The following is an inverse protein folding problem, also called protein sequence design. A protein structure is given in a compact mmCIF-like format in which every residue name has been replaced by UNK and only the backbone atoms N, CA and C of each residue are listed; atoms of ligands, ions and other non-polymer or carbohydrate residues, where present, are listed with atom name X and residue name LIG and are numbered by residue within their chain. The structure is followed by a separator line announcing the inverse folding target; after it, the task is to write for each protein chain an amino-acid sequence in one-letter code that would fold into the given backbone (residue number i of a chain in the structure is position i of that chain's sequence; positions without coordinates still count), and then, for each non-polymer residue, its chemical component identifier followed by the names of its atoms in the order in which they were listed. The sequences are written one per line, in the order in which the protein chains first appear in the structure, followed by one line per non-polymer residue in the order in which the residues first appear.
data_IF_633522137757
#
_entry.id   IF_633522137757
#
_cell.length_a   1.000
_cell.length_b   1.000
_cell.length_c   1.000
_cell.angle_alpha   90.00
_cell.angle_beta   90.00
_cell.angle_gamma   90.00
#
_symmetry.space_group_name_H-M   'P 1'
#
loop_
_entity.id
_entity.type
_entity.pdbx_description
1 polymer ?
#
# COMPACT_ATOMS: atom_id res chain seq x y z
N UNK A 1 0.84 -56.18 -22.20
CA UNK A 1 1.29 -54.88 -22.76
C UNK A 1 0.40 -53.86 -22.60
N UNK A 2 -0.06 -52.84 -21.70
CA UNK A 2 -1.01 -52.08 -21.61
C UNK A 2 -0.74 -50.94 -22.42
N UNK A 3 -1.67 -50.93 -23.53
CA UNK A 3 -1.56 -49.87 -24.51
C UNK A 3 -2.06 -48.45 -24.52
N UNK A 4 -1.89 -48.13 -22.65
CA UNK A 4 -2.24 -46.68 -22.01
C UNK A 4 -0.83 -46.07 -22.31
N UNK A 5 0.48 -46.42 -22.35
CA UNK A 5 1.98 -46.31 -22.46
C UNK A 5 2.50 -45.38 -23.16
N UNK A 6 1.19 -45.77 -24.91
CA UNK A 6 2.25 -44.61 -26.04
C UNK A 6 1.15 -43.63 -25.99
N UNK A 7 0.38 -43.24 -25.47
CA UNK A 7 -0.81 -42.79 -25.50
C UNK A 7 -0.44 -41.24 -24.68
N UNK A 8 -0.04 -41.45 -23.53
CA UNK A 8 0.59 -40.80 -22.62
C UNK A 8 1.80 -39.99 -22.64
N UNK A 9 3.00 -40.52 -23.58
CA UNK A 9 3.90 -40.24 -24.25
C UNK A 9 3.82 -39.24 -25.46
N UNK A 10 2.57 -39.77 -26.14
CA UNK A 10 2.53 -38.65 -27.15
C UNK A 10 1.75 -37.71 -26.87
N UNK A 11 0.54 -37.49 -25.87
CA UNK A 11 0.12 -36.09 -25.05
C UNK A 11 1.28 -35.24 -24.62
N UNK A 12 2.67 -35.65 -24.11
CA UNK A 12 3.77 -35.39 -23.33
C UNK A 12 4.21 -34.86 -24.36
N UNK A 13 4.53 -34.96 -25.64
CA UNK A 13 5.69 -34.76 -26.67
C UNK A 13 4.38 -33.49 -27.41
N UNK A 14 2.92 -33.54 -27.50
CA UNK A 14 2.62 -32.85 -28.24
C UNK A 14 2.05 -31.72 -27.45
N UNK A 15 2.43 -31.55 -26.15
CA UNK A 15 2.10 -30.46 -24.87
C UNK A 15 3.24 -29.88 -25.05
N UNK A 16 4.45 -30.29 -25.36
CA UNK A 16 5.82 -29.99 -24.93
C UNK A 16 5.81 -28.66 -26.39
N UNK A 17 5.81 -30.23 -27.51
CA UNK A 17 5.54 -29.04 -28.82
C UNK A 17 5.00 -27.55 -29.19
N UNK A 18 3.45 -27.58 -28.43
CA UNK A 18 2.58 -26.70 -28.46
C UNK A 18 3.38 -25.65 -27.67
N UNK A 19 3.81 -26.00 -26.29
CA UNK A 19 4.69 -24.86 -25.42
C UNK A 19 5.81 -24.49 -26.09
N UNK A 20 6.86 -25.17 -27.10
CA UNK A 20 7.69 -24.76 -27.65
C UNK A 20 7.42 -23.54 -28.97
N UNK A 21 6.18 -23.50 -29.18
CA UNK A 21 5.82 -23.25 -30.40
C UNK A 21 5.37 -21.65 -29.76
N UNK A 22 4.31 -21.77 -28.75
CA UNK A 22 4.41 -20.03 -28.45
C UNK A 22 5.49 -19.92 -27.68
N UNK A 23 6.31 -20.26 -27.10
CA UNK A 23 7.63 -19.29 -26.61
C UNK A 23 8.31 -19.49 -27.73
N UNK A 24 8.82 -19.34 -29.19
CA UNK A 24 9.04 -18.77 -30.24
C UNK A 24 8.41 -17.68 -30.28
N UNK A 25 7.26 -17.61 -30.66
CA UNK A 25 6.50 -16.95 -30.88
C UNK A 25 5.88 -15.71 -30.33
N UNK A 26 6.30 -15.82 -28.49
CA UNK A 26 6.70 -14.95 -27.76
C UNK A 26 8.04 -14.40 -28.02
N UNK A 27 9.04 -14.91 -28.49
CA UNK A 27 10.60 -13.99 -28.65
C UNK A 27 10.41 -13.37 -29.85
N UNK A 28 9.84 -13.82 -30.92
CA UNK A 28 9.40 -13.40 -32.44
C UNK A 28 8.92 -11.97 -32.30
N UNK A 29 8.27 -12.13 -31.00
CA UNK A 29 7.04 -10.67 -31.06
C UNK A 29 7.92 -9.24 -30.74
N UNK A 30 8.69 -10.16 -29.35
CA UNK A 30 9.60 -9.18 -28.73
C UNK A 30 10.82 -8.64 -29.21
N UNK A 31 11.83 -9.85 -30.34
CA UNK A 31 12.84 -9.18 -31.20
C UNK A 31 11.85 -8.00 -32.22
N UNK A 32 10.69 -8.09 -32.57
CA UNK A 32 10.38 -7.10 -33.93
C UNK A 32 10.07 -5.86 -32.63
N UNK A 33 9.47 -6.07 -31.51
CA UNK A 33 9.71 -4.75 -30.82
C UNK A 33 10.69 -3.81 -30.12
N UNK A 34 11.66 -4.78 -29.71
CA UNK A 34 13.38 -3.97 -29.93
C UNK A 34 14.14 -3.34 -31.28
N UNK A 35 13.69 -4.10 -32.33
CA UNK A 35 13.97 -3.58 -33.92
C UNK A 35 13.60 -2.26 -34.39
N UNK A 36 11.96 -2.21 -33.77
CA UNK A 36 11.29 -0.92 -33.78
C UNK A 36 11.61 0.27 -33.41
N UNK A 37 12.52 -0.29 -32.30
CA UNK A 37 12.83 1.41 -31.78
C UNK A 37 14.45 1.66 -32.10
N UNK A 38 15.39 1.22 -32.72
CA UNK A 38 16.59 1.53 -33.40
C UNK A 38 16.98 1.37 -34.83
N UNK A 39 15.64 2.65 -35.47
CA UNK A 39 15.80 3.50 -36.66
C UNK A 39 15.79 4.51 -36.35
N UNK A 40 16.54 5.57 -37.23
CA UNK A 40 16.24 7.07 -37.25
C UNK A 40 16.76 7.15 -38.73
N UNK A 41 15.80 6.87 -39.56
CA UNK A 41 16.27 7.52 -41.21
C UNK A 41 17.02 8.30 -41.65
N UNK A 42 18.06 8.14 -41.66
CA UNK A 42 18.87 9.06 -42.63
C UNK A 42 18.55 9.31 -43.95
N UNK A 43 18.15 10.70 -44.50
CA UNK A 43 18.09 10.40 -46.05
C UNK A 43 19.39 11.56 -46.28
N UNK A 44 20.42 11.02 -47.38
CA UNK A 44 21.72 11.55 -47.93
C UNK A 44 20.98 12.18 -49.76
N UNK A 45 21.63 12.95 -50.25
CA UNK A 45 22.78 13.06 -51.61
C UNK A 45 23.20 14.75 -51.33
N UNK A 46 24.08 14.74 -52.17
CA UNK A 46 25.22 15.05 -52.49
C UNK A 46 25.81 16.07 -53.22
N UNK A 47 27.05 16.72 -52.78
CA UNK A 47 27.95 17.45 -53.79
C UNK A 47 29.30 17.86 -52.86
N UNK A 48 30.58 17.65 -53.18
CA UNK A 48 31.95 18.00 -52.88
C UNK A 48 32.59 18.90 -53.75
N UNK A 49 33.14 19.81 -53.62
CA UNK A 49 34.25 19.84 -53.06
C UNK A 49 34.87 21.37 -52.72
N UNK A 50 35.78 21.65 -51.81
CA UNK A 50 37.24 21.97 -52.52
C UNK A 50 37.89 22.71 -50.76
N UNK A 51 39.15 22.86 -50.51
CA UNK A 51 39.73 22.95 -49.40
C UNK A 51 40.65 24.34 -49.45
N UNK A 52 41.48 25.02 -48.86
CA UNK A 52 41.63 25.66 -47.33
C UNK A 52 42.42 26.54 -47.02
N UNK A 53 43.59 27.08 -46.43
CA UNK A 53 43.55 27.50 -44.75
C UNK A 53 43.67 28.52 -44.14
N UNK A 54 44.18 28.77 -42.89
CA UNK A 54 44.56 29.40 -42.11
C UNK A 54 43.50 30.35 -41.62
N UNK A 55 44.13 30.76 -40.04
CA UNK A 55 44.94 31.10 -39.58
C UNK A 55 44.22 32.17 -37.91
N UNK A 56 44.33 31.86 -37.14
CA UNK A 56 44.50 32.66 -35.79
C UNK A 56 43.65 34.12 -35.47
N UNK A 57 43.10 33.73 -34.21
CA UNK A 57 43.68 34.56 -33.66
C UNK A 57 42.60 34.42 -32.30
N UNK A 58 43.27 34.32 -30.81
CA UNK A 58 42.32 34.29 -29.53
C UNK A 58 41.37 35.21 -29.15
N UNK A 59 40.16 35.35 -28.71
CA UNK A 59 39.52 36.07 -27.89
C UNK A 59 38.59 35.37 -26.90
N UNK A 60 38.32 35.85 -25.59
CA UNK A 60 38.03 35.57 -24.61
C UNK A 60 36.85 36.17 -25.05
N UNK A 61 35.04 35.40 -24.93
CA UNK A 61 33.92 36.12 -24.80
C UNK A 61 33.03 35.09 -23.75
N UNK A 62 32.85 35.49 -22.82
CA UNK A 62 31.76 34.89 -21.95
C UNK A 62 30.02 34.01 -22.38
N UNK A 63 30.59 32.63 -22.16
CA UNK A 63 29.35 32.22 -22.29
C UNK A 63 27.84 32.97 -21.43
N UNK A 64 26.79 32.91 -22.64
CA UNK A 64 25.41 33.29 -22.23
C UNK A 64 25.04 31.71 -21.69
N UNK A 65 24.52 31.52 -20.29
CA UNK A 65 23.51 30.94 -19.95
C UNK A 65 22.38 31.11 -20.83
N UNK A 66 22.16 30.03 -21.31
CA UNK A 66 20.41 29.52 -21.68
C UNK A 66 20.14 29.14 -20.38
N UNK A 67 19.76 29.53 -20.38
CA UNK A 67 18.14 29.23 -19.30
C UNK A 67 17.35 28.57 -20.57
N UNK A 68 17.47 27.26 -20.82
CA UNK A 68 16.37 26.37 -20.97
C UNK A 68 15.11 26.95 -20.06
N UNK A 69 14.29 27.66 -20.42
CA UNK A 69 12.83 27.69 -19.55
C UNK A 69 12.43 25.93 -20.03
N UNK A 70 12.38 25.03 -18.92
CA UNK A 70 11.82 24.33 -18.56
C UNK A 70 10.28 24.87 -18.98
N UNK A 71 8.98 24.92 -20.21
CA UNK A 71 8.00 25.10 -20.24
C UNK A 71 6.86 23.70 -19.47
N UNK A 72 7.01 23.93 -18.18
CA UNK A 72 6.39 23.25 -17.77
C UNK A 72 5.04 23.55 -17.60
N UNK A 73 4.63 22.79 -18.85
CA UNK A 73 2.76 22.84 -19.63
C UNK A 73 2.30 22.51 -18.45
N UNK A 74 1.44 23.38 -17.42
CA UNK A 74 0.26 23.88 -16.81
C UNK A 74 -0.40 22.31 -16.93
N UNK A 75 0.02 21.76 -15.59
CA UNK A 75 -0.76 20.42 -14.82
C UNK A 75 -1.65 20.96 -13.98
N UNK A 76 -2.47 21.18 -14.23
CA UNK A 76 -3.71 21.64 -13.43
C UNK A 76 -3.71 21.17 -12.45
N UNK A 77 -2.74 21.29 -10.89
CA UNK A 77 -2.71 20.77 -9.43
C UNK A 77 -4.36 20.50 -9.31
N UNK A 78 -4.92 19.51 -8.79
CA UNK A 78 -6.31 19.37 -7.90
C UNK A 78 -6.21 19.93 -7.20
N UNK A 79 -7.36 20.48 -6.48
CA UNK A 79 -7.42 21.55 -6.15
C UNK A 79 -6.72 20.96 -4.24
N UNK A 80 -7.07 19.66 -3.80
CA UNK A 80 -6.82 18.95 -2.89
C UNK A 80 -5.42 18.31 -2.79
N UNK A 81 -4.80 18.52 -4.04
CA UNK A 81 -3.55 18.28 -4.08
C UNK A 81 -2.32 19.14 -2.89
N UNK A 82 -1.95 18.80 -1.64
CA UNK A 82 -1.16 19.35 -0.57
C UNK A 82 0.18 19.23 -1.09
N UNK A 83 1.09 18.29 -1.43
CA UNK A 83 2.14 18.12 -1.31
C UNK A 83 2.73 16.36 -2.22
N UNK A 84 3.69 16.64 -2.95
CA UNK A 84 4.67 14.93 -3.55
C UNK A 84 5.66 15.60 -2.80
N UNK A 85 6.03 13.59 -2.13
CA UNK A 85 7.28 13.54 -1.30
C UNK A 85 7.93 12.71 -2.36
N UNK A 86 8.70 12.74 -2.73
CA UNK A 86 9.67 11.96 -3.63
C UNK A 86 10.84 11.57 -2.93
N UNK A 87 11.68 11.21 -4.06
CA UNK A 87 13.14 10.18 -3.69
C UNK A 87 12.65 8.70 -3.33
N UNK A 88 11.84 8.51 -3.38
CA UNK A 88 11.57 6.59 -4.02
C UNK A 88 12.10 6.39 -5.18
N UNK A 89 12.92 5.27 -5.08
CA UNK A 89 13.58 4.41 -6.61
C UNK A 89 13.08 3.79 -7.23
N UNK A 90 11.86 3.17 -6.80
CA UNK A 90 10.58 2.28 -7.25
C UNK A 90 9.20 2.16 -7.03
N UNK A 91 8.35 1.58 -7.45
CA UNK A 91 7.04 1.36 -6.44
C UNK A 91 7.22 1.35 -5.42
N UNK A 92 6.10 2.49 -4.32
CA UNK A 92 6.28 2.22 -3.10
C UNK A 92 4.65 1.62 -3.13
N UNK A 93 4.84 0.11 -1.74
CA UNK A 93 4.36 -0.54 -1.31
C UNK A 93 3.80 -0.31 -0.76
N UNK A 94 3.68 0.24 0.47
CA UNK A 94 3.14 0.38 1.95
C UNK A 94 3.32 1.72 2.24
N UNK A 95 2.27 2.38 2.97
CA UNK A 95 2.85 3.44 3.88
C UNK A 95 1.52 3.57 5.13
N UNK A 96 1.88 3.87 6.47
CA UNK A 96 1.89 3.98 7.22
C UNK A 96 1.79 5.73 8.09
N UNK A 97 0.86 5.86 8.61
CA UNK A 97 1.27 7.05 9.98
C UNK A 97 1.66 6.56 10.94
N UNK A 98 2.68 7.74 11.62
CA UNK A 98 2.46 7.27 13.13
C UNK A 98 1.54 7.73 13.95
N UNK A 99 0.94 7.29 15.18
CA UNK A 99 -0.27 7.77 15.82
C UNK A 99 -0.90 8.98 16.06
N UNK A 100 0.88 9.40 16.44
CA UNK A 100 0.68 11.06 16.75
C UNK A 100 0.55 12.15 15.18
N UNK A 101 0.47 11.27 14.17
CA UNK A 101 0.09 11.84 12.87
C UNK A 101 1.41 12.63 12.33
N UNK A 102 2.69 12.74 13.13
CA UNK A 102 3.72 13.42 12.66
C UNK A 102 4.68 12.76 11.91
N UNK A 103 4.62 11.49 11.61
CA UNK A 103 5.63 10.68 10.67
C UNK A 103 4.76 10.27 9.74
N UNK A 104 5.51 9.85 8.71
CA UNK A 104 4.68 9.14 7.23
C UNK A 104 5.53 7.81 7.26
N UNK A 105 5.78 6.44 7.54
CA UNK A 105 6.59 5.69 6.73
C UNK A 105 6.27 4.92 5.33
N UNK A 106 7.12 4.49 4.63
CA UNK A 106 7.02 4.14 3.13
C UNK A 106 7.49 3.17 2.92
N UNK A 107 6.73 1.90 2.35
CA UNK A 107 8.05 0.95 2.11
C UNK A 107 7.94 0.87 0.37
N UNK A 108 9.34 0.89 0.16
CA UNK A 108 9.12 0.96 -1.43
C UNK A 108 10.14 -0.59 -2.18
N UNK A 109 9.88 -0.66 -3.26
CA UNK A 109 10.38 -1.56 -3.79
C UNK A 109 12.39 -2.17 -4.10
N UNK A 110 12.15 -0.41 -4.09
CA UNK A 110 13.96 -0.28 -3.69
C UNK A 110 14.99 -0.66 -2.90
N UNK A 111 13.85 -0.88 -1.86
CA UNK A 111 15.08 -2.34 -0.71
C UNK A 111 14.78 -1.01 0.62
N UNK A 112 14.08 -0.11 0.09
CA UNK A 112 14.32 1.26 0.99
C UNK A 112 13.13 1.60 2.31
N UNK A 113 13.17 1.60 3.26
CA UNK A 113 11.97 2.29 4.36
C UNK A 113 12.42 3.69 4.72
N UNK A 114 11.46 4.81 4.22
CA UNK A 114 11.92 6.01 4.31
C UNK A 114 10.64 6.75 5.38
N UNK A 115 10.90 7.24 6.31
CA UNK A 115 10.17 7.52 7.39
C UNK A 115 10.19 9.10 7.36
N UNK A 116 8.89 9.72 6.94
CA UNK A 116 9.44 11.41 6.72
C UNK A 116 8.52 12.10 8.17
N UNK A 117 9.15 12.69 8.37
CA UNK A 117 8.09 13.90 9.45
C UNK A 117 7.84 14.92 8.89
N UNK A 118 6.45 15.06 8.85
CA UNK A 118 5.27 15.98 8.94
C UNK A 118 5.11 16.72 10.20
N UNK A 119 6.19 17.85 9.97
CA UNK A 119 6.14 19.20 11.16
C UNK A 119 5.21 20.45 10.00
N UNK A 120 5.76 20.14 8.64
CA UNK A 120 4.80 21.34 7.86
C UNK A 120 4.23 20.28 6.68
N UNK A 121 3.36 19.93 6.20
CA UNK A 121 3.06 19.37 4.94
C UNK A 121 2.86 20.20 3.49
N UNK A 122 2.98 21.43 4.36
CA UNK A 122 3.17 22.61 2.85
C UNK A 122 4.55 22.61 2.24
N UNK A 123 5.27 22.29 3.24
CA UNK A 123 7.33 22.42 3.10
C UNK A 123 7.95 21.99 1.78
N UNK A 124 8.81 22.67 1.12
CA UNK A 124 9.32 22.39 -0.19
C UNK A 124 10.36 21.07 -0.10
N UNK A 125 10.40 20.44 0.83
CA UNK A 125 11.70 19.63 1.37
C UNK A 125 11.07 18.84 2.61
N UNK A 126 10.94 17.54 2.71
CA UNK A 126 11.02 17.19 3.76
C UNK A 126 12.47 16.13 4.34
N UNK A 127 12.69 15.89 5.42
CA UNK A 127 13.47 15.34 5.92
C UNK A 127 12.79 13.66 6.36
N UNK A 128 13.96 13.11 5.80
CA UNK A 128 13.52 11.42 5.84
C UNK A 128 14.77 10.70 7.05
N UNK A 129 14.51 9.47 7.65
CA UNK A 129 14.81 8.71 7.97
C UNK A 129 15.11 7.62 6.55
N UNK A 130 16.25 7.37 6.67
CA UNK A 130 16.47 5.90 5.56
C UNK A 130 16.34 4.71 6.53
N UNK A 131 16.28 3.74 6.00
CA UNK A 131 16.01 2.47 6.42
C UNK A 131 16.33 1.22 5.13
N UNK A 132 17.52 0.99 5.28
CA UNK A 132 18.16 -0.26 4.35
C UNK A 132 17.35 -1.44 5.42
N UNK A 133 16.37 -2.56 3.88
CA UNK A 133 15.85 -3.50 4.69
C UNK A 133 17.32 -4.92 4.26
N UNK A 134 17.41 -5.60 4.59
CA UNK A 134 18.42 -6.93 4.31
C UNK A 134 18.57 -7.04 3.04
N UNK A 135 19.60 -7.44 2.83
CA UNK A 135 20.27 -7.20 1.31
C UNK A 135 18.92 -8.73 1.10
N UNK A 136 18.91 -8.70 -0.56
CA UNK A 136 17.54 -9.47 -1.16
C UNK A 136 16.55 -9.37 -0.74
N UNK A 137 16.18 -8.41 0.30
CA UNK A 137 14.58 -8.21 0.49
C UNK A 137 13.47 -7.30 0.11
N UNK A 138 12.62 -7.30 -0.39
CA UNK A 138 11.58 -6.43 -0.77
C UNK A 138 10.57 -6.15 0.16
N UNK A 139 10.78 -4.88 0.32
CA UNK A 139 9.91 -4.63 1.36
C UNK A 139 8.33 -4.16 0.82
N UNK A 140 6.85 -4.95 1.47
CA UNK A 140 5.89 -5.38 0.78
C UNK A 140 4.48 -4.36 1.66
N UNK A 141 5.15 -4.14 2.99
CA UNK A 141 4.41 -3.28 4.01
C UNK A 141 4.86 -2.96 5.10
N UNK A 142 4.14 -1.35 5.65
CA UNK A 142 4.52 -0.95 6.87
C UNK A 142 3.89 -0.67 7.85
N UNK A 143 4.47 -0.76 9.08
CA UNK A 143 3.74 -0.25 10.50
C UNK A 143 4.29 -0.05 11.51
N UNK A 144 3.79 1.07 12.20
CA UNK A 144 4.32 1.66 13.17
C UNK A 144 4.04 0.42 14.55
N UNK A 145 5.08 0.52 15.67
CA UNK A 145 4.82 0.05 16.48
C UNK A 145 4.75 1.03 17.36
N UNK A 146 5.48 0.83 18.65
CA UNK A 146 5.07 1.58 20.04
C UNK A 146 6.30 3.08 19.80
N UNK A 147 5.30 4.13 18.95
CA UNK A 147 5.55 5.54 19.19
C UNK A 147 6.19 5.75 17.40
N UNK A 148 6.52 6.64 17.16
CA UNK A 148 6.80 7.86 15.93
C UNK A 148 8.31 6.90 15.66
N UNK A 149 9.26 6.29 16.70
CA UNK A 149 10.66 5.86 15.80
C UNK A 149 10.28 4.38 15.58
N UNK A 150 9.33 3.20 16.06
CA UNK A 150 9.33 2.33 15.91
C UNK A 150 8.86 1.77 14.69
N UNK A 151 9.23 1.07 14.13
CA UNK A 151 9.02 0.44 12.52
C UNK A 151 8.55 -1.14 12.11
N UNK A 152 7.69 -1.60 11.83
CA UNK A 152 7.72 -3.00 11.57
C UNK A 152 7.77 -3.04 10.22
N UNK A 153 8.07 -3.77 9.56
CA UNK A 153 8.19 -3.91 8.17
C UNK A 153 8.19 -5.43 7.61
N UNK A 154 7.58 -5.17 6.61
CA UNK A 154 7.33 -6.54 5.91
C UNK A 154 8.20 -6.81 4.64
N UNK A 155 9.33 -7.91 4.86
CA UNK A 155 10.22 -7.85 3.00
C UNK A 155 9.96 -9.17 2.55
N UNK A 156 9.92 -8.74 1.29
CA UNK A 156 9.67 -10.46 0.60
C UNK A 156 11.17 -11.14 -0.06
N UNK A 157 11.89 -12.03 0.63
CA UNK A 157 12.57 -13.22 -0.16
C UNK A 157 12.04 -14.12 -1.04
N UNK A 158 13.16 -14.34 -1.46
CA UNK A 158 12.62 -16.09 -2.22
C UNK A 158 12.37 -16.97 -1.49
N UNK A 159 12.78 -16.84 -0.29
CA UNK A 159 12.27 -18.29 0.66
C UNK A 159 11.10 -17.59 1.41
N UNK A 160 10.47 -16.62 1.57
CA UNK A 160 8.90 -16.45 1.99
C UNK A 160 9.26 -14.76 2.29
N UNK A 161 8.00 -14.31 3.32
CA UNK A 161 7.76 -13.00 3.82
C UNK A 161 8.69 -12.90 5.31
N UNK A 162 9.50 -12.12 5.35
CA UNK A 162 10.17 -12.43 6.94
C UNK A 162 9.97 -10.94 7.73
N UNK A 163 9.34 -10.53 8.90
CA UNK A 163 9.31 -9.21 9.69
C UNK A 163 10.73 -8.33 10.23
N UNK A 164 10.66 -6.98 9.74
CA UNK A 164 11.78 -7.05 10.94
C UNK A 164 11.35 -5.48 11.85
N UNK A 165 12.10 -5.25 13.19
CA UNK A 165 10.91 -4.08 13.64
C UNK A 165 12.17 -3.14 13.54
N UNK A 166 12.68 -2.06 13.22
CA UNK A 166 13.33 -1.24 13.47
C UNK A 166 13.42 0.28 14.48
N UNK A 167 13.87 0.55 15.91
CA UNK A 167 14.17 1.22 16.70
C UNK A 167 15.11 1.93 17.27
N UNK A 168 14.67 3.56 17.39
CA UNK A 168 15.93 3.99 17.46
C UNK A 168 17.22 3.38 18.37
N UNK A 169 18.28 3.58 18.34
CA UNK A 169 19.83 3.24 19.08
C UNK A 169 19.53 4.59 20.61
N UNK A 170 19.91 4.13 21.43
CA UNK A 170 19.84 4.71 22.50
C UNK A 170 20.99 5.33 22.11
N UNK A 171 21.31 6.93 22.05
CA UNK A 171 22.85 7.80 22.00
C UNK A 171 23.77 6.71 22.83
N UNK A 172 24.57 6.80 22.41
CA UNK A 172 25.83 6.34 22.79
C UNK A 172 26.89 7.66 23.68
N UNK A 173 26.93 7.65 24.68
CA UNK A 173 27.04 8.87 25.70
C UNK A 173 28.14 9.70 25.00
N UNK A 174 29.29 9.42 23.96
CA UNK A 174 30.25 9.74 23.31
C UNK A 174 29.73 10.05 21.68
N UNK A 175 28.50 10.36 21.41
CA UNK A 175 28.06 10.70 19.99
C UNK A 175 27.34 11.95 20.06
N UNK A 176 27.61 12.88 20.83
CA UNK A 176 26.69 14.33 20.86
C UNK A 176 26.54 14.89 18.97
N UNK A 177 25.52 15.06 18.77
CA UNK A 177 25.14 15.86 16.97
C UNK A 177 24.69 14.57 15.84
N UNK A 178 25.28 13.33 16.01
CA UNK A 178 24.46 12.10 15.48
C UNK A 178 23.08 11.76 15.31
N UNK A 179 22.46 11.82 14.62
CA UNK A 179 21.10 11.10 14.33
C UNK A 179 21.21 9.94 14.60
N UNK A 180 20.78 9.25 15.42
CA UNK A 180 20.41 7.83 15.80
C UNK A 180 20.20 6.71 14.48
N UNK A 181 21.32 5.81 14.39
CA UNK A 181 20.91 5.31 13.17
C UNK A 181 19.85 3.77 13.63
N UNK A 182 18.59 3.33 12.61
CA UNK A 182 17.59 2.68 13.14
C UNK A 182 18.21 1.42 13.31
N UNK A 183 17.91 0.40 14.20
CA UNK A 183 18.33 -0.49 14.43
C UNK A 183 17.52 -1.40 14.20
N UNK A 184 17.70 -3.31 13.99
CA UNK A 184 16.86 -3.99 14.36
C UNK A 184 16.85 -3.98 15.75
N UNK A 185 15.47 -4.38 16.31
CA UNK A 185 15.19 -4.98 17.58
C UNK A 185 15.07 -6.10 17.42
N UNK A 186 14.07 -6.57 16.64
CA UNK A 186 13.79 -8.10 16.76
C UNK A 186 13.34 -8.59 14.94
N UNK A 187 13.62 -9.50 14.95
CA UNK A 187 13.08 -10.16 13.65
C UNK A 187 12.71 -11.56 13.35
N UNK A 188 12.01 -11.75 12.60
CA UNK A 188 11.55 -13.11 12.21
C UNK A 188 11.62 -13.69 10.79
N UNK A 189 12.54 -14.06 10.55
CA UNK A 189 12.27 -14.76 9.03
C UNK A 189 11.36 -15.80 8.90
N UNK A 190 10.87 -15.84 7.55
CA UNK A 190 9.88 -16.99 7.17
C UNK A 190 8.59 -17.01 7.60
N UNK A 191 8.29 -15.89 8.01
CA UNK A 191 6.60 -15.75 8.94
C UNK A 191 6.10 -16.14 8.17
N UNK A 192 5.67 -16.10 7.00
CA UNK A 192 4.84 -16.86 5.53
C UNK A 192 5.88 -17.48 4.85
N UNK A 193 5.91 -18.51 4.46
CA UNK A 193 6.70 -19.50 3.84
C UNK A 193 6.42 -19.30 2.59
N UNK A 194 7.39 -19.15 1.22
CA UNK A 194 6.84 -18.98 -0.16
C UNK A 194 5.57 -18.00 -0.27
N UNK A 195 5.44 -17.21 0.78
CA UNK A 195 4.20 -16.52 0.26
C UNK A 195 4.39 -14.90 0.25
N UNK A 196 4.06 -13.95 0.13
CA UNK A 196 4.43 -12.56 0.45
C UNK A 196 3.56 -12.05 1.37
N UNK A 197 3.92 -11.18 2.32
CA UNK A 197 2.77 -10.18 3.15
C UNK A 197 2.06 -9.07 1.98
N UNK A 198 0.83 -9.33 2.50
CA UNK A 198 -0.19 -8.18 1.53
C UNK A 198 0.13 -7.30 2.24
N UNK A 199 -0.63 -6.92 3.59
CA UNK A 199 -1.00 -6.47 4.32
C UNK A 199 -0.32 -6.50 6.00
N UNK A 200 0.32 -5.11 6.15
CA UNK A 200 0.66 -4.93 8.01
C UNK A 200 -0.05 -4.08 8.27
N UNK A 201 -1.35 -4.73 10.09
CA UNK A 201 -2.09 -3.86 10.22
C UNK A 201 -1.57 -3.59 12.20
N UNK A 202 -1.05 -2.55 12.37
CA UNK A 202 -0.71 -2.47 13.88
C UNK A 202 -2.20 -1.36 14.82
N UNK A 203 -2.22 -2.15 15.75
CA UNK A 203 -3.24 -1.48 16.60
C UNK A 203 -2.79 -1.14 17.96
N UNK A 204 -3.10 -0.54 19.07
CA UNK A 204 -2.68 -0.12 20.12
C UNK A 204 -4.09 -1.15 20.25
N UNK A 205 -4.05 -2.44 21.61
CA UNK A 205 -4.82 -2.94 22.38
C UNK A 205 -5.23 -2.11 23.55
N UNK A 206 -6.38 -1.39 23.45
CA UNK A 206 -6.72 -1.08 24.36
C UNK A 206 -8.30 -1.40 25.37
N UNK A 207 -8.86 -2.44 24.56
CA UNK A 207 -10.06 -3.02 25.38
C UNK A 207 -9.83 -4.22 26.37
N UNK A 208 -10.90 -3.69 27.42
CA UNK A 208 -10.52 -5.13 28.06
C UNK A 208 -9.50 -4.98 28.89
N UNK A 209 -8.89 -6.26 29.39
CA UNK A 209 -7.64 -6.03 30.07
C UNK A 209 -6.52 -5.66 29.68
N UNK A 210 -6.61 -5.20 28.20
CA UNK A 210 -5.13 -5.12 27.64
C UNK A 210 -4.46 -4.47 27.75
N UNK A 211 -2.67 -4.00 27.88
CA UNK A 211 -2.19 -2.98 28.65
C UNK A 211 -1.50 -1.65 27.55
N UNK A 212 -2.52 -1.90 27.27
CA UNK A 212 -1.89 -0.12 26.02
C UNK A 212 -0.57 -1.20 24.47
N UNK A 213 -0.13 -2.18 24.73
CA UNK A 213 0.42 -2.43 23.90
C UNK A 213 0.31 -2.72 22.55
N UNK A 214 1.17 -2.23 21.52
CA UNK A 214 1.09 -2.54 20.07
C UNK A 214 0.87 -3.85 19.03
N UNK A 215 -0.28 -4.32 19.02
CA UNK A 215 -0.17 -5.85 18.01
C UNK A 215 -0.59 -5.55 16.53
N UNK A 216 0.34 -6.75 15.93
CA UNK A 216 1.01 -6.24 14.51
C UNK A 216 0.52 -7.63 13.73
N UNK A 217 -0.39 -7.26 13.00
CA UNK A 217 -1.22 -8.46 12.00
C UNK A 217 -0.38 -8.26 11.00
N UNK A 218 0.12 -9.66 10.23
CA UNK A 218 0.52 -9.94 9.44
C UNK A 218 -0.07 -10.85 8.35
N UNK A 219 -0.93 -10.40 7.16
CA UNK A 219 -1.38 -10.59 6.33
C UNK A 219 -0.71 -11.41 4.99
N UNK A 220 -0.75 -13.11 4.93
CA UNK A 220 0.07 -13.76 3.40
C UNK A 220 -1.12 -13.24 2.00
N UNK A 221 -0.45 -13.48 1.18
CA UNK A 221 -1.11 -14.01 0.27
C UNK A 221 -2.10 -15.51 0.06
N UNK A 222 -1.57 -16.33 0.98
CA UNK A 222 -2.29 -17.41 1.57
C UNK A 222 -3.84 -17.08 2.18
N UNK A 223 -3.61 -18.45 3.11
CA UNK A 223 -4.86 -18.14 4.14
C UNK A 223 -4.44 -17.97 5.97
N UNK A 224 -3.13 -17.40 6.12
CA UNK A 224 -2.59 -17.60 7.32
C UNK A 224 -2.48 -15.93 7.73
N UNK A 225 -2.76 -15.42 8.73
CA UNK A 225 -2.75 -14.04 9.69
C UNK A 225 -1.30 -14.60 10.86
N UNK A 226 -0.30 -13.89 10.81
CA UNK A 226 0.36 -13.90 12.06
C UNK A 226 -0.03 -12.94 12.87
N UNK A 227 -0.05 -12.73 14.08
CA UNK A 227 -0.29 -11.58 15.56
C UNK A 227 0.90 -11.67 15.79
N UNK A 228 1.50 -10.54 16.10
CA UNK A 228 3.01 -10.71 16.84
C UNK A 228 2.77 -9.04 17.97
N UNK A 229 3.74 -9.56 19.12
CA UNK A 229 3.73 -8.34 20.16
C UNK A 229 4.57 -7.33 19.51
N UNK A 230 4.25 -6.09 19.00
CA UNK A 230 5.04 -5.27 18.27
C UNK A 230 6.53 -4.21 18.88
N UNK A 231 5.97 -4.63 20.42
CA UNK A 231 7.67 -3.87 20.87
C UNK A 231 8.58 -5.25 20.84
N UNK A 232 8.11 -6.69 21.09
CA UNK A 232 8.91 -7.27 21.52
C UNK A 232 9.52 -8.74 20.54
N UNK A 233 8.55 -8.26 19.43
CA UNK A 233 8.32 -9.54 18.33
C UNK A 233 7.57 -11.00 18.46
N UNK A 234 7.69 -11.00 20.03
CA UNK A 234 6.78 -11.80 20.27
C UNK A 234 5.18 -13.17 19.75
N UNK A 235 5.85 -13.50 18.77
CA UNK A 235 4.76 -14.20 17.88
C UNK A 235 3.35 -15.05 18.71
N UNK A 236 2.08 -14.37 18.57
CA UNK A 236 1.41 -15.15 19.71
C UNK A 236 0.17 -16.41 18.82
N UNK A 237 0.58 -16.24 17.83
CA UNK A 237 -0.27 -17.13 17.52
C UNK A 237 -0.59 -16.75 15.55
N UNK A 238 -0.76 -18.10 14.68
CA UNK A 238 -1.00 -17.89 13.20
C UNK A 238 -2.81 -18.27 12.91
N UNK A 239 -3.87 -17.35 12.63
CA UNK A 239 -4.94 -17.29 12.69
C UNK A 239 -5.13 -17.93 11.16
N UNK A 240 -5.37 -19.13 10.77
CA UNK A 240 -6.09 -19.83 9.30
C UNK A 240 -7.43 -18.97 9.19
N UNK A 241 -7.63 -18.16 7.92
CA UNK A 241 -9.12 -18.33 7.61
C UNK A 241 -9.52 -18.87 6.73
N UNK A 242 -9.01 -19.94 6.96
CA UNK A 242 -9.91 -21.15 5.89
C UNK A 242 -10.41 -20.96 4.81
N UNK A 243 -10.25 -19.47 3.97
CA UNK A 243 -10.76 -19.21 2.51
C UNK A 243 -9.43 -19.78 1.67
N UNK A 244 -9.95 -19.35 0.35
CA UNK A 244 -9.06 -19.91 -0.93
C UNK A 244 -7.78 -19.15 -1.09
N UNK A 245 -7.72 -17.68 -0.18
CA UNK A 245 -6.90 -16.67 -0.65
C UNK A 245 -7.14 -15.49 -0.01
N UNK A 246 -6.16 -14.99 0.76
CA UNK A 246 -6.67 -13.56 1.24
C UNK A 246 -6.31 -12.79 0.25
N UNK A 247 -7.24 -11.30 0.52
CA UNK A 247 -6.94 -10.27 0.14
C UNK A 247 -6.02 -9.16 0.63
N UNK A 248 -6.75 -9.01 1.86
CA UNK A 248 -6.14 -8.39 3.05
C UNK A 248 -6.62 -8.46 4.60
N UNK A 249 -6.03 -8.19 5.70
CA UNK A 249 -6.29 -8.26 7.22
C UNK A 249 -6.33 -7.09 7.78
N UNK A 250 -7.27 -6.40 8.61
CA UNK A 250 -6.98 -5.22 9.54
C UNK A 250 -7.54 -5.79 10.68
N UNK A 251 -6.89 -4.91 11.79
CA UNK A 251 -6.90 -5.06 13.30
C UNK A 251 -7.83 -4.26 13.10
N UNK A 252 -9.15 -3.76 14.33
CA UNK A 252 -10.10 -2.94 14.85
C UNK A 252 -8.61 -2.18 15.62
N UNK A 253 -9.37 -0.39 15.38
CA UNK A 253 -8.19 0.63 15.73
C UNK A 253 -7.95 -0.26 17.56
N UNK A 254 -9.47 0.04 18.57
CA UNK A 254 -8.95 -0.58 19.65
C UNK A 254 -8.47 -2.02 19.82
N UNK A 255 -7.82 -2.75 19.14
CA UNK A 255 -6.96 -3.97 18.97
C UNK A 255 -8.19 -5.26 19.40
N UNK A 256 -9.33 -4.92 19.75
CA UNK A 256 -10.36 -6.26 19.83
C UNK A 256 -10.20 -7.22 18.99
N UNK A 257 -10.61 -7.04 17.28
CA UNK A 257 -11.04 -7.41 16.49
C UNK A 257 -9.81 -7.71 15.13
N UNK A 258 -9.64 -8.73 14.91
CA UNK A 258 -9.28 -8.96 13.54
C UNK A 258 -10.67 -9.44 12.32
N UNK A 259 -10.37 -8.48 11.36
CA UNK A 259 -11.33 -8.85 10.30
C UNK A 259 -10.37 -9.27 9.00
N UNK A 260 -10.61 -10.36 8.52
CA UNK A 260 -10.03 -10.68 6.82
C UNK A 260 -10.82 -11.05 5.57
N UNK A 261 -10.44 -10.05 4.62
CA UNK A 261 -11.05 -10.23 3.05
C UNK A 261 -10.57 -10.77 2.47
N UNK A 262 -11.11 -12.05 1.19
CA UNK A 262 -10.62 -12.82 0.41
C UNK A 262 -11.31 -13.04 -0.80
N UNK A 263 -10.78 -13.72 -1.75
CA UNK A 263 -11.70 -14.25 -2.87
C UNK A 263 -12.76 -14.82 -2.49
N UNK A 264 -13.36 -14.47 -1.39
CA UNK A 264 -15.29 -15.47 -1.25
C UNK A 264 -15.56 -13.87 -0.57
N UNK A 265 -16.89 -14.13 -0.85
CA UNK A 265 -18.02 -12.79 -0.96
C UNK A 265 -17.87 -12.39 0.76
N UNK A 266 -17.27 -13.44 1.90
CA UNK A 266 -17.43 -13.33 3.13
C UNK A 266 -16.26 -12.75 3.71
N UNK A 267 -16.76 -11.75 4.89
CA UNK A 267 -15.63 -11.15 5.57
C UNK A 267 -16.00 -11.80 7.04
N UNK A 268 -14.65 -12.43 7.16
CA UNK A 268 -14.62 -13.58 8.95
C UNK A 268 -13.72 -12.25 9.67
N UNK A 269 -14.58 -12.80 11.26
CA UNK A 269 -13.97 -11.75 12.41
C UNK A 269 -13.65 -12.64 13.45
N UNK A 270 -12.27 -12.43 13.90
CA UNK A 270 -12.24 -13.05 15.11
C UNK A 270 -11.84 -11.88 16.40
N UNK A 271 -12.79 -12.14 17.19
CA UNK A 271 -11.90 -11.93 18.83
C UNK A 271 -10.91 -11.81 19.30
N UNK A 272 -9.89 -11.02 19.92
CA UNK A 272 -8.54 -11.15 20.26
C UNK A 272 -8.95 -10.67 21.63
N UNK A 273 -8.55 -11.56 22.69
CA UNK A 273 -8.48 -11.37 24.02
C UNK A 273 -7.23 -11.39 24.67
N UNK A 274 -7.25 -10.72 25.55
CA UNK A 274 -5.23 -10.00 26.03
C UNK A 274 -5.49 -10.56 27.79
N UNK A 275 -4.81 -10.81 27.57
CA UNK A 275 -4.11 -11.67 29.81
C UNK A 275 -3.01 -10.09 30.32
N UNK A 276 -3.19 -9.48 31.17
CA UNK A 276 -3.14 -8.21 31.98
C UNK A 276 -1.71 -8.04 31.40
N UNK A 277 -0.54 -9.34 31.34
CA UNK A 277 0.25 -8.53 30.68
C UNK A 277 0.47 -8.73 29.31
N UNK A 278 -0.36 -8.08 28.77
CA UNK A 278 -0.40 -7.43 27.24
C UNK A 278 -0.50 -8.85 26.54
N UNK A 279 -0.33 -10.05 26.99
CA UNK A 279 -0.72 -11.21 26.24
C UNK A 279 -1.97 -11.33 25.42
N UNK A 280 -1.81 -12.07 24.32
CA UNK A 280 -3.18 -12.57 23.33
C UNK A 280 -3.02 -14.37 24.49
N UNK A 281 -4.08 -14.21 24.95
CA UNK A 281 -4.99 -15.40 25.79
C UNK A 281 -5.63 -16.42 24.71
N UNK A 282 -6.26 -15.62 24.09
CA UNK A 282 -7.33 -16.39 22.76
C UNK A 282 -7.03 -15.38 21.67
N UNK A 283 -7.77 -16.14 20.60
CA UNK A 283 -8.24 -15.25 19.51
C UNK A 283 -9.58 -16.47 18.69
N UNK A 284 -10.41 -16.10 19.18
CA UNK A 284 -11.62 -16.86 18.46
C UNK A 284 -11.97 -16.15 17.30
N UNK A 285 -12.60 -17.22 16.06
CA UNK A 285 -13.71 -16.53 15.08
C UNK A 285 -14.64 -16.21 15.55
N UNK A 286 -15.61 -15.26 15.91
CA UNK A 286 -16.66 -14.58 16.46
C UNK A 286 -17.79 -14.00 15.24
N UNK A 287 -17.63 -13.55 14.46
CA UNK A 287 -18.42 -13.11 13.38
C UNK A 287 -18.28 -13.03 11.93
N UNK A 288 -19.27 -13.08 11.11
CA UNK A 288 -18.92 -13.58 9.83
C UNK A 288 -19.92 -12.20 8.80
N UNK A 289 -19.55 -11.50 8.37
CA UNK A 289 -20.83 -10.57 7.23
C UNK A 289 -20.71 -11.30 5.92
N UNK A 290 -21.65 -11.79 5.87
CA UNK A 290 -22.97 -12.50 4.78
C UNK A 290 -23.44 -11.58 3.74
N UNK A 291 -23.50 -11.55 2.55
CA UNK A 291 -24.16 -10.51 2.03
C UNK A 291 -23.69 -9.83 0.99
N UNK A 292 -22.76 -9.77 0.41
CA UNK A 292 -21.86 -9.55 -0.61
C UNK A 292 -22.04 -11.10 -1.52
N UNK A 293 -21.73 -10.47 -3.36
CA UNK A 293 -22.42 -11.47 -4.18
C UNK A 293 -21.20 -11.81 -4.39
N UNK A 294 -19.93 -11.14 -4.64
CA UNK A 294 -18.72 -11.65 -5.00
C UNK A 294 -17.70 -11.23 -4.16
N UNK A 295 -16.41 -11.21 -4.33
CA UNK A 295 -14.56 -11.28 -3.41
C UNK A 295 -15.19 -9.95 -2.86
N UNK A 296 -14.83 -9.57 -1.39
CA UNK A 296 -14.59 -8.65 -1.28
C UNK A 296 -12.77 -8.18 -1.15
N UNK A 297 -13.10 -7.09 -1.99
CA UNK A 297 -11.91 -6.20 -2.25
C UNK A 297 -11.00 -5.69 -1.35
N UNK A 298 -11.45 -4.76 -0.32
CA UNK A 298 -11.18 -4.36 0.80
C UNK A 298 -12.10 -4.27 1.69
N UNK A 299 -11.15 -3.90 2.88
CA UNK A 299 -12.31 -3.55 3.88
C UNK A 299 -11.89 -2.22 5.00
N UNK A 300 -12.45 -2.14 5.58
CA UNK A 300 -11.51 -0.98 6.82
C UNK A 300 -12.55 -1.34 8.26
N UNK A 301 -12.20 -0.58 9.26
CA UNK A 301 -12.78 -0.40 10.71
C UNK A 301 -13.07 1.03 10.97
N UNK A 302 -14.27 1.52 11.40
CA UNK A 302 -14.25 3.06 11.57
C UNK A 302 -13.74 3.08 13.33
N UNK A 303 -13.42 4.48 13.23
CA UNK A 303 -12.26 4.55 14.38
C UNK A 303 -13.09 4.03 15.17
N UNK A 304 -14.60 3.93 16.12
CA UNK A 304 -14.86 3.93 17.23
C UNK A 304 -14.69 2.27 17.34
N UNK A 305 -14.24 1.67 16.67
CA UNK A 305 -14.08 0.35 16.22
C UNK A 305 -15.49 -0.80 16.24
N UNK A 306 -16.87 0.06 16.00
CA UNK A 306 -18.22 -0.48 15.77
C UNK A 306 -18.58 -1.15 14.59
N UNK A 307 -17.98 -0.76 13.39
CA UNK A 307 -18.59 -0.79 12.02
C UNK A 307 -16.91 -1.60 11.60
N UNK A 308 -17.95 -2.24 10.35
CA UNK A 308 -16.71 -2.52 9.42
C UNK A 308 -17.50 -1.54 7.78
N UNK A 309 -16.47 -1.45 6.92
CA UNK A 309 -16.65 -0.84 5.52
C UNK A 309 -16.29 -2.11 5.07
N UNK A 310 -17.03 -2.31 4.13
CA UNK A 310 -16.22 -3.39 2.77
C UNK A 310 -16.53 -2.91 1.36
N UNK A 311 -15.53 -2.95 0.28
CA UNK A 311 -16.22 -3.08 -0.93
C UNK A 311 -15.77 -4.19 -1.89
N UNK A 312 -16.40 -4.24 -2.67
CA UNK A 312 -17.00 -5.74 -3.64
C UNK A 312 -16.68 -5.71 -5.04
N UNK A 313 -16.59 -6.51 -5.63
CA UNK A 313 -16.72 -6.79 -7.09
C UNK A 313 -18.20 -7.27 -7.46
N UNK A 314 -19.10 -7.18 -6.71
CA UNK A 314 -20.44 -7.07 -6.31
C UNK A 314 -21.01 -5.76 -7.01
N UNK A 315 -20.59 -5.19 -6.95
CA UNK A 315 -20.95 -3.58 -7.65
C UNK A 315 -21.63 -2.93 -5.99
N UNK A 316 -20.80 -2.97 -4.91
CA UNK A 316 -21.40 -2.31 -3.61
C UNK A 316 -20.43 -2.15 -2.45
N UNK A 317 -20.87 -0.90 -2.14
CA UNK A 317 -19.87 -0.67 -0.60
C UNK A 317 -20.81 -1.16 0.44
N UNK A 318 -20.42 -1.21 1.63
CA UNK A 318 -21.49 -2.03 2.69
C UNK A 318 -21.12 -1.49 3.51
N UNK A 319 -21.40 -0.71 4.73
CA UNK A 319 -21.11 -0.23 5.77
C UNK A 319 -22.12 -1.54 7.16
N UNK A 320 -21.27 -2.10 7.83
CA UNK A 320 -21.79 -3.39 8.60
C UNK A 320 -21.56 -2.93 10.31
N UNK A 321 -22.97 -3.24 10.70
CA UNK A 321 -22.54 -2.83 12.48
C UNK A 321 -22.35 -4.43 12.71
N UNK A 322 -21.24 -4.52 13.50
CA UNK A 322 -20.14 -5.47 14.07
C UNK A 322 -20.80 -4.95 15.69
N UNK A 323 -20.82 -4.10 16.48
CA UNK A 323 -21.14 -3.76 18.08
C UNK A 323 -22.68 -4.28 18.06
N UNK A 324 -22.88 -5.72 18.10
CA UNK A 324 -24.09 -6.95 17.85
C UNK A 324 -23.04 -8.12 19.29
N UNK A 325 -24.17 -8.41 19.96
CA UNK A 325 -24.14 -9.34 20.82
C UNK A 325 -23.78 -11.27 20.55
N UNK A 326 -22.92 -11.18 19.74
CA UNK A 326 -22.03 -12.15 18.88
C UNK A 326 -22.55 -13.27 19.71
N UNK A 327 -22.13 -13.56 20.85
CA UNK A 327 -22.03 -14.60 22.20
C UNK A 327 -23.42 -14.91 22.41
N UNK A 328 -24.75 -14.48 21.75
CA UNK A 328 -26.01 -14.65 22.22
C UNK A 328 -26.27 -14.96 20.58
N UNK A 329 -25.58 -15.45 19.60
CA UNK A 329 -25.95 -15.73 17.97
C UNK A 329 -26.47 -14.66 17.56
N UNK A 330 -26.46 -13.10 17.89
CA UNK A 330 -26.69 -12.03 16.85
C UNK A 330 -25.63 -12.02 15.96
N UNK A 331 -25.98 -12.04 14.39
CA UNK A 331 -25.33 -11.75 13.67
C UNK A 331 -24.87 -10.16 13.00
N UNK A 332 -24.25 -9.78 12.26
CA UNK A 332 -23.60 -8.15 11.84
C UNK A 332 -24.64 -8.12 11.26
N UNK A 333 -24.98 -6.63 11.24
CA UNK A 333 -26.31 -6.18 10.81
C UNK A 333 -25.84 -5.11 9.43
N UNK A 334 -26.04 -5.22 7.82
CA UNK A 334 -25.80 -4.23 7.16
C UNK A 334 -26.41 -3.15 7.63
N UNK A 335 -25.82 -2.25 7.96
CA UNK A 335 -26.68 -0.75 7.81
C UNK A 335 -26.83 0.40 6.70
N UNK A 336 -25.97 0.20 5.71
CA UNK A 336 -25.84 0.37 4.40
C UNK A 336 -25.23 -0.04 3.22
N UNK A 337 -25.88 0.22 2.09
CA UNK A 337 -25.43 -0.46 0.83
C UNK A 337 -25.35 1.07 -0.22
N UNK A 338 -24.23 1.20 -0.75
CA UNK A 338 -23.78 2.06 -1.50
C UNK A 338 -23.64 1.29 -3.28
N UNK A 339 -24.66 1.36 -3.81
CA UNK A 339 -24.41 0.86 -5.25
C UNK A 339 -23.18 2.02 -6.01
N UNK A 340 -22.05 0.97 -6.66
CA UNK A 340 -20.81 1.41 -7.10
C UNK A 340 -21.10 0.97 -9.23
N UNK A 341 -20.62 1.79 -9.75
CA UNK A 341 -20.61 1.17 -11.47
C UNK A 341 -20.19 -0.38 -11.17
N UNK A 342 -20.60 -1.32 -12.41
CA UNK A 342 -20.15 -2.16 -12.16
C UNK A 342 -18.87 -2.20 -13.53
N UNK A 343 -18.69 -0.86 -14.28
CA UNK A 343 -17.85 -1.02 -15.14
C UNK A 343 -17.98 0.39 -15.30
N UNK A 344 -16.56 0.95 -15.82
CA UNK A 344 -15.73 2.21 -15.99
C UNK A 344 -16.80 2.61 -17.48
N UNK A 345 -15.98 3.78 -18.15
CA UNK A 345 -16.55 4.54 -19.31
C UNK A 345 -16.06 3.69 -20.13
N UNK A 346 -15.01 3.24 -20.09
CA UNK A 346 -14.37 2.00 -21.48
C UNK A 346 -15.45 1.14 -21.15
N UNK A 347 -16.12 0.42 -20.17
CA UNK A 347 -16.89 -0.87 -20.35
C UNK A 347 -16.03 -1.81 -18.86
N UNK A 348 -14.75 -1.56 -18.79
CA UNK A 348 -13.47 -2.51 -18.22
C UNK A 348 -14.48 -2.57 -16.51
N UNK A 349 -14.17 -3.69 -16.26
CA UNK A 349 -14.76 -4.17 -14.98
C UNK A 349 -14.28 -3.14 -13.52
N UNK A 350 -14.88 -2.37 -12.92
CA UNK A 350 -15.01 -1.52 -12.56
C UNK A 350 -15.27 -2.39 -10.89
N UNK A 351 -14.29 -1.80 -9.52
CA UNK A 351 -14.53 -2.04 -8.95
C UNK A 351 -13.13 -1.03 -7.76
N UNK A 352 -14.07 -0.49 -6.42
CA UNK A 352 -12.73 -0.38 -5.53
C UNK A 352 -11.54 -1.16 -5.37
N UNK A 353 -10.28 -0.77 -5.72
CA UNK A 353 -9.13 -1.23 -4.87
C UNK A 353 -8.74 -1.10 -3.48
N UNK A 354 -8.65 -0.40 -2.91
CA UNK A 354 -8.46 0.41 -1.63
C UNK A 354 -9.60 1.36 -0.92
N UNK A 355 -9.62 1.18 0.56
CA UNK A 355 -10.89 1.94 1.26
C UNK A 355 -10.15 2.57 2.46
N UNK A 356 -10.37 3.65 2.68
CA UNK A 356 -9.83 3.92 4.22
C UNK A 356 -10.93 5.00 4.55
N UNK A 357 -10.96 5.03 5.66
CA UNK A 357 -11.63 6.17 6.67
C UNK A 357 -11.23 7.21 7.20
N UNK A 358 -11.72 8.69 7.22
CA UNK A 358 -11.31 9.43 8.23
C UNK A 358 -11.30 9.52 9.70
N UNK A 359 -10.51 9.88 10.15
CA UNK A 359 -10.83 9.63 11.56
C UNK A 359 -11.70 10.51 12.32
N UNK A 360 -12.47 10.92 11.54
CA UNK A 360 -13.88 11.81 12.54
C UNK A 360 -15.15 10.68 11.89
N UNK A 361 -15.07 9.60 11.03
CA UNK A 361 -15.74 8.67 10.36
C UNK A 361 -16.69 9.40 9.66
N UNK A 362 -16.16 10.56 8.25
CA UNK A 362 -17.31 10.86 7.70
C UNK A 362 -16.82 10.70 6.76
N UNK A 363 -15.47 10.69 5.88
CA UNK A 363 -15.32 10.88 4.70
C UNK A 363 -14.46 9.27 4.48
N UNK A 364 -15.16 8.84 3.29
CA UNK A 364 -14.37 7.66 3.24
C UNK A 364 -13.67 7.97 1.67
N UNK A 365 -12.07 7.98 1.39
CA UNK A 365 -11.29 7.59 0.65
C UNK A 365 -11.33 6.17 -0.21
N UNK A 366 -11.52 6.36 -1.76
CA UNK A 366 -11.33 4.81 -2.37
C UNK A 366 -10.85 5.02 -3.64
N UNK A 367 -10.38 3.95 -4.27
CA UNK A 367 -9.21 3.88 -5.14
C UNK A 367 -9.83 3.20 -5.99
N UNK A 368 -9.53 3.59 -7.58
CA UNK A 368 -9.50 2.88 -8.31
C UNK A 368 -8.13 2.63 -9.86
N UNK A 369 -7.76 2.17 -10.15
CA UNK A 369 -6.17 2.31 -10.75
C UNK A 369 -5.69 3.73 -9.91
N UNK A 370 -5.38 4.66 -10.84
CA UNK A 370 -4.72 5.43 -10.44
C UNK A 370 -5.74 6.84 -10.03
N UNK A 371 -7.01 6.85 -9.98
CA UNK A 371 -8.29 7.42 -9.58
C UNK A 371 -8.24 7.42 -8.41
N UNK A 372 -8.48 8.41 -7.43
CA UNK A 372 -8.54 8.69 -6.19
C UNK A 372 -10.15 9.43 -6.09
N UNK A 373 -11.16 9.13 -4.97
CA UNK A 373 -12.14 9.67 -4.95
C UNK A 373 -12.77 9.49 -2.92
N UNK A 374 -13.61 10.44 -3.00
CA UNK A 374 -13.61 11.49 -1.91
C UNK A 374 -15.18 10.59 -1.47
N UNK A 375 -16.15 10.27 -0.77
CA UNK A 375 -17.32 9.61 -0.09
C UNK A 375 -17.82 10.06 0.67
N UNK A 376 -18.76 10.54 1.09
CA UNK A 376 -19.76 10.93 2.25
C UNK A 376 -19.84 9.51 2.73
N UNK A 377 -19.70 9.50 4.08
CA UNK A 377 -19.73 7.70 4.59
C UNK A 377 -21.42 7.66 4.96
N UNK A 378 -22.02 8.79 5.48
CA UNK A 378 -23.67 9.36 5.40
C UNK A 378 -24.45 8.80 4.45
N UNK A 379 -24.05 9.65 3.35
CA UNK A 379 -25.06 9.56 1.86
C UNK A 379 -24.29 8.33 0.96
N UNK A 380 -23.33 8.04 1.18
CA UNK A 380 -22.39 7.14 -0.55
C UNK A 380 -22.31 8.28 -0.95
N UNK A 381 -22.24 9.83 -1.53
CA UNK A 381 -22.38 10.68 -2.46
C UNK A 381 -20.91 11.33 -2.75
N UNK A 382 -20.32 10.51 -4.08
CA UNK A 382 -18.62 11.53 -4.25
C UNK A 382 -19.02 12.77 -3.77
N UNK A 383 -17.94 12.96 -2.60
CA UNK A 383 -17.76 14.59 -2.79
C UNK A 383 -16.88 15.29 -3.58
N UNK A 384 -15.79 14.41 -4.23
CA UNK A 384 -14.57 14.89 -4.93
C UNK A 384 -14.13 13.56 -5.41
N UNK A 385 -13.59 13.96 -6.84
CA UNK A 385 -12.76 13.07 -7.88
C UNK A 385 -11.33 13.58 -8.24
N UNK A 386 -10.38 13.10 -7.70
CA UNK A 386 -9.11 12.87 -8.64
C UNK A 386 -8.55 12.39 -9.66
N UNK A 387 -9.11 12.14 -10.94
CA UNK A 387 -8.73 11.50 -12.15
C UNK A 387 -7.72 11.77 -12.24
N UNK A 388 -6.40 10.43 -12.27
CA UNK A 388 -5.04 10.24 -12.08
C UNK A 388 -4.48 11.13 -11.39
N UNK A 389 -4.86 10.68 -9.97
CA UNK A 389 -4.00 11.14 -9.02
C UNK A 389 -2.94 10.75 -8.98
N UNK A 390 -2.45 10.07 -9.58
CA UNK A 390 -0.86 9.30 -9.86
C UNK A 390 -1.43 9.20 -11.15
N UNK A 391 0.47 9.01 -11.96
CA UNK A 391 0.72 8.31 -13.34
C UNK A 391 0.61 6.50 -13.55
N UNK A 392 0.28 6.53 -12.72
CA UNK A 392 0.32 5.17 -12.32
C UNK A 392 -0.40 4.74 -11.31
N UNK A 393 -1.29 2.99 -11.33
CA UNK A 393 -1.69 2.77 -9.93
C UNK A 393 -0.88 2.79 -8.63
N UNK A 394 -2.51 3.45 -7.93
CA UNK A 394 -2.50 3.74 -6.16
C UNK A 394 -2.24 2.27 -5.51
N UNK A 395 -1.20 1.84 -4.61
CA UNK A 395 -0.42 1.04 -3.71
C UNK A 395 -1.13 0.92 -2.60
N UNK A 396 -1.75 2.01 -1.76
CA UNK A 396 -1.66 2.43 -0.75
C UNK A 396 -2.49 3.49 -0.75
N UNK A 397 -3.55 3.87 0.65
CA UNK A 397 -3.94 4.85 1.16
C UNK A 397 -4.03 4.69 2.81
N UNK A 398 -4.29 5.76 3.48
CA UNK A 398 -4.19 6.26 4.61
C UNK A 398 -4.44 7.52 5.23
N UNK A 399 -5.33 7.53 5.70
CA UNK A 399 -5.63 8.91 6.41
C UNK A 399 -4.72 8.99 7.77
N UNK A 400 -4.02 10.34 7.84
CA UNK A 400 -3.45 10.75 8.82
C UNK A 400 -4.78 10.52 9.91
N UNK A 401 -4.03 10.39 11.85
CA UNK A 401 -4.87 9.86 12.63
C UNK A 401 -5.19 11.52 12.81
N UNK A 402 -4.42 12.57 13.00
CA UNK A 402 -4.91 13.77 13.57
C UNK A 402 -4.80 14.94 12.42
N UNK A 403 -5.39 16.00 12.48
CA UNK A 403 -4.89 17.53 11.45
C UNK A 403 -3.43 17.03 11.99
N UNK A 404 -2.75 17.90 10.66
CA UNK A 404 -1.38 17.89 10.67
C UNK A 404 -0.91 19.45 9.77
N UNK A 405 -0.01 20.24 10.51
CA UNK A 405 0.36 21.85 10.01
C UNK A 405 0.30 21.88 8.43
N UNK A 406 -0.45 22.27 7.58
CA UNK A 406 -0.22 23.00 6.27
C UNK A 406 -0.12 24.52 6.29
N UNK A 407 1.18 25.04 6.16
CA UNK A 407 1.52 26.59 5.85
C UNK A 407 0.99 26.92 7.49
N UNK A 408 -0.23 28.09 7.29
CA UNK A 408 -0.20 28.69 8.30
C UNK A 408 -1.69 28.14 8.83
N UNK A 409 -2.01 27.10 8.61
CA UNK A 409 -3.35 26.28 9.04
C UNK A 409 -3.25 24.85 9.66
N UNK A 410 -4.07 24.21 9.75
CA UNK A 410 -4.10 22.61 9.78
C UNK A 410 -5.05 22.16 8.80
N UNK A 411 -5.23 20.57 8.57
CA UNK A 411 -5.48 20.32 7.44
C UNK A 411 -5.57 18.81 8.11
N UNK A 412 -6.60 17.91 7.97
CA UNK A 412 -6.79 16.46 7.88
C UNK A 412 -6.53 15.89 6.80
N UNK A 413 -5.36 15.00 6.37
CA UNK A 413 -4.50 14.80 5.59
C UNK A 413 -5.33 13.46 5.09
N UNK A 414 -4.99 13.15 3.54
CA UNK A 414 -4.81 11.77 3.17
C UNK A 414 -3.55 11.50 2.55
N UNK A 415 -2.50 10.09 2.70
CA UNK A 415 -1.67 10.25 2.05
C UNK A 415 -2.12 8.96 1.07
N UNK A 416 -1.33 9.03 -0.52
CA UNK A 416 -1.28 7.80 -1.31
C UNK A 416 -0.52 7.43 -1.78
N UNK A 417 0.12 6.12 -1.96
CA UNK A 417 1.20 5.44 -2.46
C UNK A 417 1.04 4.95 -3.86
N UNK A 418 2.31 4.80 -4.79
CA UNK A 418 1.82 4.51 -6.50
C UNK A 418 3.04 3.75 -6.69
N UNK A 419 3.09 2.93 -7.56
CA UNK A 419 3.68 2.64 -8.69
C UNK A 419 4.69 3.71 -9.22
N UNK A 420 3.61 5.19 -9.76
CA UNK A 420 4.78 5.61 -10.11
C UNK A 420 5.92 6.36 -9.35
N UNK A 421 6.15 6.02 -8.28
CA UNK A 421 7.59 5.99 -7.21
C UNK A 421 7.45 7.48 -6.30
N UNK A 422 6.28 7.86 -6.27
CA UNK A 422 5.83 8.83 -5.63
C UNK A 422 4.55 8.65 -4.22
N UNK A 423 4.77 9.48 -3.24
CA UNK A 423 3.26 9.81 -2.53
C UNK A 423 2.85 10.97 -2.50
N UNK A 424 1.67 10.87 -2.23
CA UNK A 424 1.15 12.36 -2.41
C UNK A 424 0.43 12.64 -0.88
N UNK A 425 0.13 14.17 -0.45
CA UNK A 425 -0.91 14.53 0.29
C UNK A 425 -1.60 14.91 -0.07
N UNK A 426 -2.98 14.48 0.59
CA UNK A 426 -4.00 15.60 0.38
C UNK A 426 -5.16 15.85 1.09
N UNK A 427 -5.64 17.29 0.97
CA UNK A 427 -6.72 17.43 2.09
C UNK A 427 -7.73 17.30 1.87
N UNK A 428 -8.60 16.91 2.85
CA UNK A 428 -9.82 16.34 2.90
C UNK A 428 -10.48 17.78 2.37
N UNK A 429 -12.15 16.67 1.35
CA UNK A 429 -13.03 17.88 0.68
C UNK A 429 -14.00 18.31 2.37
N UNK A 430 -14.56 19.72 2.07
CA UNK A 430 -15.43 19.88 2.64
C UNK A 430 -16.46 19.05 2.64
N UNK A 431 -17.01 18.58 3.71
CA UNK A 431 -18.70 18.11 3.77
C UNK A 431 -19.71 19.60 3.44
N UNK A 432 -20.04 19.38 2.07
CA UNK A 432 -20.83 20.68 1.69
C UNK A 432 -22.02 20.52 2.44
N UNK A 433 -22.48 21.68 3.16
CA UNK A 433 -23.32 22.48 4.14
C UNK A 433 -24.67 21.48 3.52
N UNK A 434 -25.26 20.43 4.01
CA UNK A 434 -26.31 20.02 3.93
C UNK A 434 -27.84 20.94 4.00
#
# INVERSE_FOLDING_TARGET
MDPILPVTVLSLLLGSLIAFIFLQSYFRKRRSEVQSLSNPELHADPKKPSKPPQSISKRSHSKPHSHASDKDHNKRHHPLDVNTLKGHGDSVTGLCFSSDGRSLATACADGVIRVFKLDDASSKSFKFLRINVPAGGHPTAVAFSDGPSSVVVASQTLSGSSLYMYGEEKPKANEQGKLPLPEIKWEHHKVHEKRATLTLSGATASYGTADGSTVIASCSEGTDIVLCHGKTGRIFGNVDTNQLKNHMAALSPNGRFLAAAAFTADVKIWEIVYTKDGSIKEVTKVMQLKGHKSAVTWLCFTPNSEQIITASKDGSIRIWNINVRYHLDEDPKTLKVFPIPLTDSSGTAFHYDHLSISPDGKILAVTHGSTLQWLCVETGKVLDTADKAHEGDITCISWAPRTIPVGDGEALLLATASVDKKVKLWAAPSLGSS
#
